data_IF_041544737129
#
_entry.id   IF_041544737129
#
_cell.length_a   1.000
_cell.length_b   1.000
_cell.length_c   1.000
_cell.angle_alpha   90.00
_cell.angle_beta   90.00
_cell.angle_gamma   90.00
#
_symmetry.space_group_name_H-M   'P 1'
#
loop_
_entity.id
_entity.type
_entity.pdbx_description
1 polymer ?
#
# COMPACT_ATOMS: atom_id res chain seq x y z
N UNK A 1 -8.14 -24.63 -1.82
CA UNK A 1 -7.50 -23.50 -2.00
C UNK A 1 -8.51 -22.79 -3.23
N UNK A 2 -9.59 -22.14 -3.24
CA UNK A 2 -10.82 -22.28 -3.74
C UNK A 2 -10.59 -21.02 -4.75
N UNK A 3 -11.22 -21.06 -6.19
CA UNK A 3 -11.26 -20.55 -7.23
C UNK A 3 -11.69 -18.92 -6.88
N UNK A 4 -12.15 -18.19 -5.94
CA UNK A 4 -12.52 -16.74 -5.12
C UNK A 4 -11.26 -16.48 -4.93
N UNK A 5 -10.24 -17.07 -4.03
CA UNK A 5 -8.66 -16.58 -3.99
C UNK A 5 -8.07 -16.28 -4.77
N UNK A 6 -7.42 -17.44 -5.92
CA UNK A 6 -7.14 -17.10 -6.99
C UNK A 6 -8.02 -15.66 -8.10
N UNK A 7 -9.28 -15.10 -8.09
CA UNK A 7 -9.71 -14.16 -8.63
C UNK A 7 -8.90 -12.93 -7.95
N UNK A 8 -8.77 -12.82 -6.67
CA UNK A 8 -8.71 -11.81 -5.66
C UNK A 8 -7.06 -11.47 -6.34
N UNK A 9 -6.35 -12.87 -6.06
CA UNK A 9 -4.74 -12.66 -6.45
C UNK A 9 -4.83 -11.76 -7.93
N UNK A 10 -5.62 -12.46 -8.91
CA UNK A 10 -5.59 -11.80 -10.13
C UNK A 10 -6.00 -10.08 -10.31
N UNK A 11 -7.16 -9.75 -9.64
CA UNK A 11 -7.80 -8.81 -9.74
C UNK A 11 -6.63 -7.35 -8.81
N UNK A 12 -6.18 -7.72 -8.06
CA UNK A 12 -5.22 -6.77 -6.94
C UNK A 12 -4.19 -6.17 -6.91
N UNK A 13 -2.89 -7.47 -7.36
CA UNK A 13 -1.93 -7.89 -7.52
C UNK A 13 -0.81 -7.05 -8.34
N UNK A 14 -1.31 -7.51 -9.56
CA UNK A 14 -0.24 -7.64 -11.19
C UNK A 14 -0.82 -7.52 -12.46
N UNK A 15 -1.36 -6.01 -12.27
CA UNK A 15 -1.34 -5.53 -14.00
C UNK A 15 -0.71 -4.18 -13.60
N UNK A 16 0.46 -3.75 -14.09
CA UNK A 16 1.33 -2.73 -14.18
C UNK A 16 0.20 -1.44 -14.96
N UNK A 17 -0.73 -0.76 -14.91
CA UNK A 17 -1.69 0.23 -15.52
C UNK A 17 -0.42 1.09 -16.17
N UNK A 18 -0.67 1.36 -17.35
CA UNK A 18 0.07 2.49 -17.97
C UNK A 18 -0.21 3.70 -17.46
N UNK A 19 0.72 4.83 -17.03
CA UNK A 19 0.66 5.83 -16.34
C UNK A 19 -0.53 6.92 -16.68
N UNK A 20 -0.43 6.99 -18.22
CA UNK A 20 -1.75 7.76 -18.14
C UNK A 20 -3.68 7.28 -18.29
N UNK A 21 -3.38 5.81 -17.95
CA UNK A 21 -4.89 5.21 -18.04
C UNK A 21 -5.22 4.89 -16.63
N UNK A 22 -4.50 5.02 -15.54
CA UNK A 22 -4.71 4.27 -14.03
C UNK A 22 -6.60 4.61 -13.54
N UNK A 23 -7.08 3.73 -13.89
CA UNK A 23 -8.14 2.97 -12.48
C UNK A 23 -7.41 2.43 -11.16
N UNK A 24 -7.86 3.14 -9.89
CA UNK A 24 -7.20 2.53 -8.97
C UNK A 24 -7.88 1.24 -8.80
N UNK A 25 -6.90 0.70 -8.02
CA UNK A 25 -7.19 -0.78 -7.47
C UNK A 25 -8.58 -0.92 -6.50
N UNK A 26 -8.82 0.38 -5.68
CA UNK A 26 -10.56 0.81 -5.30
C UNK A 26 -10.66 1.76 -5.86
N UNK A 27 -12.25 1.77 -6.30
CA UNK A 27 -12.59 3.03 -7.49
C UNK A 27 -12.97 4.18 -6.34
N UNK A 28 -12.49 5.28 -7.74
CA UNK A 28 -12.52 6.61 -7.73
C UNK A 28 -12.09 7.13 -6.66
N UNK A 29 -10.82 7.76 -6.76
CA UNK A 29 -10.01 8.93 -5.83
C UNK A 29 -9.93 8.70 -4.15
N UNK A 30 -10.10 7.29 -4.00
CA UNK A 30 -10.06 7.20 -2.24
C UNK A 30 -9.07 5.65 -2.13
N UNK A 31 -8.36 5.35 -2.84
CA UNK A 31 -7.17 4.83 -2.91
C UNK A 31 -5.90 5.74 -1.87
N UNK A 32 -4.94 5.07 -1.85
CA UNK A 32 -3.68 5.31 -1.84
C UNK A 32 -2.66 5.20 -2.76
N UNK A 33 -3.44 4.26 -4.06
CA UNK A 33 -3.09 3.72 -4.80
C UNK A 33 -1.19 3.05 -5.02
N UNK A 34 -1.07 2.63 -3.96
CA UNK A 34 0.00 1.75 -3.66
C UNK A 34 0.23 0.51 -4.97
N UNK A 35 1.15 0.55 -5.40
CA UNK A 35 1.49 -0.06 -6.76
C UNK A 35 3.16 -0.42 -7.01
N UNK A 36 3.25 -1.85 -7.43
CA UNK A 36 4.60 -2.23 -7.51
C UNK A 36 5.32 -1.47 -8.65
N UNK A 37 6.99 -0.77 -7.95
CA UNK A 37 7.49 -0.47 -8.85
C UNK A 37 9.12 -0.78 -8.11
N UNK A 38 9.15 -1.73 -8.93
CA UNK A 38 10.47 -2.91 -8.79
C UNK A 38 12.04 -2.08 -8.47
N UNK A 39 12.79 -1.97 -7.59
CA UNK A 39 13.84 -1.42 -7.27
C UNK A 39 13.32 0.31 -7.09
N UNK A 40 12.07 0.79 -6.57
CA UNK A 40 12.08 2.55 -6.51
C UNK A 40 12.46 2.37 -5.18
N UNK A 41 13.55 3.77 -5.08
CA UNK A 41 14.36 4.12 -3.48
C UNK A 41 12.74 4.96 -3.37
N UNK A 42 11.88 4.77 -2.99
CA UNK A 42 10.73 5.50 -2.49
C UNK A 42 10.14 4.15 -1.85
N UNK A 43 10.38 3.15 -1.52
CA UNK A 43 9.82 2.08 -1.37
C UNK A 43 8.69 2.06 0.28
N UNK A 44 7.80 1.46 0.38
CA UNK A 44 7.04 1.79 1.47
C UNK A 44 7.60 1.43 2.57
N UNK A 45 8.79 0.64 2.51
CA UNK A 45 9.71 0.18 3.64
C UNK A 45 10.47 1.64 4.36
N UNK A 46 10.76 2.59 3.35
CA UNK A 46 11.07 3.80 4.06
C UNK A 46 10.07 4.91 4.04
N UNK A 47 8.68 4.59 3.65
CA UNK A 47 7.57 5.45 3.79
C UNK A 47 7.58 5.90 5.52
N UNK A 48 7.08 6.91 5.99
CA UNK A 48 6.82 7.07 7.16
C UNK A 48 5.23 6.44 7.68
N UNK A 49 4.39 6.04 6.39
CA UNK A 49 3.15 5.85 7.16
C UNK A 49 3.35 4.36 6.73
N UNK A 50 4.63 3.42 6.77
CA UNK A 50 4.69 1.94 6.49
C UNK A 50 4.47 1.79 7.56
N UNK A 51 4.16 0.38 7.86
CA UNK A 51 4.91 -0.56 9.43
C UNK A 51 4.91 -1.91 8.49
N UNK A 52 5.70 -2.67 9.06
CA UNK A 52 5.75 -3.86 8.81
C UNK A 52 4.92 -4.77 9.02
N UNK A 53 4.25 -5.66 8.59
CA UNK A 53 3.19 -6.70 8.75
C UNK A 53 3.84 -7.28 10.55
N UNK A 54 3.57 -7.08 11.20
CA UNK A 54 3.75 -8.17 12.52
C UNK A 54 4.53 -9.10 12.68
N UNK A 55 3.69 -10.13 11.69
CA UNK A 55 4.11 -12.01 11.66
C UNK A 55 4.51 -12.22 10.37
N UNK A 56 4.38 -10.91 9.14
CA UNK A 56 5.76 -11.69 7.52
C UNK A 56 6.47 -9.92 7.48
N UNK A 57 7.53 -9.72 8.22
CA UNK A 57 7.89 -8.79 7.60
C UNK A 57 8.76 -8.32 6.38
N UNK A 58 8.43 -8.81 5.12
CA UNK A 58 8.15 -8.80 3.68
C UNK A 58 7.28 -7.91 3.51
N UNK A 59 6.02 -7.81 4.45
CA UNK A 59 5.04 -7.57 4.09
C UNK A 59 4.86 -6.29 4.79
N UNK A 60 3.79 -5.65 4.52
CA UNK A 60 3.96 -4.13 5.57
C UNK A 60 1.88 -3.67 5.38
N UNK A 61 1.63 -3.18 6.31
CA UNK A 61 0.52 -1.84 6.27
C UNK A 61 1.23 -0.42 6.01
N UNK A 62 -0.11 0.27 5.06
CA UNK A 62 -0.01 1.48 5.07
C UNK A 62 -1.00 2.18 5.56
N UNK A 63 -0.68 3.21 6.70
CA UNK A 63 -1.74 4.16 7.51
C UNK A 63 -2.26 5.31 6.81
N UNK A 64 -1.72 5.73 5.61
CA UNK A 64 -1.53 7.38 5.39
C UNK A 64 -3.13 7.64 4.85
N UNK A 65 -4.50 6.55 4.69
CA UNK A 65 -5.18 7.08 4.57
C UNK A 65 -6.49 7.07 6.19
N UNK A 66 -6.35 8.15 6.55
CA UNK A 66 -7.28 8.69 7.27
C UNK A 66 -8.53 9.23 6.92
N UNK A 67 -9.71 8.80 7.60
CA UNK A 67 -10.63 10.00 7.89
C UNK A 67 -11.09 10.83 8.09
N UNK A 68 -11.85 11.94 8.15
CA UNK A 68 -12.19 13.38 8.63
C UNK A 68 -12.26 12.97 10.29
N UNK A 69 -12.40 12.32 10.53
CA UNK A 69 -12.82 12.05 11.69
C UNK A 69 -11.34 10.94 13.06
N UNK A 70 -10.51 11.02 12.12
CA UNK A 70 -8.53 10.61 11.95
C UNK A 70 -8.74 9.32 12.31
N UNK A 71 -10.12 8.30 12.06
CA UNK A 71 -9.91 6.96 11.81
C UNK A 71 -9.18 6.10 10.99
N UNK A 72 -8.26 5.50 10.80
CA UNK A 72 -6.97 4.93 10.23
C UNK A 72 -7.93 3.77 9.07
N UNK A 73 -7.88 3.91 8.26
CA UNK A 73 -8.19 2.77 6.98
C UNK A 73 -7.00 1.84 6.67
N UNK A 74 -6.43 1.18 7.16
CA UNK A 74 -5.23 0.09 7.08
C UNK A 74 -5.04 -0.01 4.98
N UNK A 75 -4.21 -0.48 4.62
CA UNK A 75 -4.20 -0.87 3.12
C UNK A 75 -3.19 -2.04 3.76
N UNK A 76 -3.28 -3.17 2.96
CA UNK A 76 -1.72 -4.22 3.16
C UNK A 76 -1.35 -3.90 1.88
N UNK A 77 0.18 -4.15 2.22
CA UNK A 77 1.36 -4.35 0.86
C UNK A 77 1.83 -5.97 0.79
N UNK A 78 1.60 -6.22 -0.09
CA UNK A 78 2.17 -7.30 -0.29
C UNK A 78 3.42 -7.86 -0.29
N UNK A 79 4.63 -6.36 -0.81
CA UNK A 79 5.81 -6.91 -1.28
C UNK A 79 6.17 -4.87 -0.63
N UNK A 80 6.69 -4.99 0.77
CA UNK A 80 7.07 -3.80 1.27
C UNK A 80 8.50 -3.18 0.91
N UNK A 81 9.15 -3.61 -0.06
CA UNK A 81 10.10 -3.33 -0.18
C UNK A 81 10.17 -3.10 -1.62
N UNK A 82 9.54 -3.36 -2.40
CA UNK A 82 8.96 -3.06 -4.31
C UNK A 82 7.90 -2.30 -4.31
N UNK A 83 7.23 -2.24 -2.86
CA UNK A 83 6.20 -1.54 -3.38
C UNK A 83 5.98 0.20 -3.04
N UNK A 84 4.93 1.07 -3.62
CA UNK A 84 4.99 2.80 -4.00
C UNK A 84 3.34 3.51 -3.86
N UNK A 85 3.65 4.68 -3.83
CA UNK A 85 2.58 5.52 -4.39
C UNK A 85 3.09 6.75 -4.34
N UNK A 86 2.01 7.82 -4.67
CA UNK A 86 2.23 8.92 -5.02
C UNK A 86 2.10 9.79 -3.86
N UNK A 87 1.81 9.45 -2.35
CA UNK A 87 1.73 10.05 -1.18
C UNK A 87 3.28 9.72 -0.26
N UNK A 88 4.02 9.32 -1.11
CA UNK A 88 5.40 8.52 -0.03
C UNK A 88 6.03 10.05 0.33
N UNK A 89 6.67 9.79 2.00
CA UNK A 89 7.23 10.72 2.46
C UNK A 89 8.10 9.85 3.55
N UNK A 90 9.69 10.19 2.84
CA UNK A 90 10.42 9.61 3.98
C UNK A 90 10.19 9.87 5.41
N UNK A 91 10.63 8.71 6.07
CA UNK A 91 10.65 8.66 7.47
C UNK A 91 10.30 7.89 8.84
N UNK A 92 9.93 8.11 9.57
CA UNK A 92 9.19 7.37 10.38
C UNK A 92 8.29 7.98 11.19
N UNK A 93 7.14 7.49 11.48
CA UNK A 93 6.10 8.26 12.71
C UNK A 93 6.47 7.92 13.35
N UNK A 94 6.33 8.80 14.67
CA UNK A 94 6.20 8.52 15.67
C UNK A 94 5.39 7.82 16.86
N UNK A 95 5.97 6.65 17.44
CA UNK A 95 4.82 5.93 17.97
C UNK A 95 3.45 6.40 18.54
N UNK A 96 3.56 7.46 18.61
CA UNK A 96 2.19 8.43 18.93
C UNK A 96 1.29 8.19 18.05
N UNK A 97 1.80 8.18 16.99
CA UNK A 97 1.21 8.41 15.26
C UNK A 97 0.27 7.26 14.92
N UNK A 98 1.21 5.52 14.86
CA UNK A 98 0.66 4.61 15.17
C UNK A 98 -0.68 4.09 16.07
N UNK A 99 -0.92 3.28 15.16
CA UNK A 99 -2.28 2.25 15.43
C UNK A 99 -1.89 1.01 17.02
#
# INVERSE_FOLDING_TARGET
MDNFYREIIKSDAITPSDPATRKPLHGDNRGIGIRLEPGTPRSCYKCRWGTADPTVPSKGQCVALKNKMGAIWKRFIPDYFNMTCDRFEEGDVDFREHV
#
